data_IF_830206997111
#
_entry.id   IF_830206997111
#
_cell.length_a   1.000
_cell.length_b   1.000
_cell.length_c   1.000
_cell.angle_alpha   90.00
_cell.angle_beta   90.00
_cell.angle_gamma   90.00
#
_symmetry.space_group_name_H-M   'P 1'
#
loop_
_entity.id
_entity.type
_entity.pdbx_description
1 polymer ?
#
# COMPACT_ATOMS: atom_id res chain seq x y z
N UNK A 1 1.26 -9.74 21.41
CA UNK A 1 2.11 -9.27 20.62
C UNK A 1 1.87 -7.91 19.75
N UNK A 2 2.20 -7.46 19.67
CA UNK A 2 2.14 -5.98 18.80
C UNK A 2 2.55 -5.78 17.03
N UNK A 3 1.67 -6.17 15.71
CA UNK A 3 2.80 -6.20 14.87
C UNK A 3 1.86 -5.07 14.06
N UNK A 4 2.47 -4.20 13.38
CA UNK A 4 2.29 -3.05 12.71
C UNK A 4 3.10 -2.92 11.56
N UNK A 5 3.24 -1.54 10.99
CA UNK A 5 4.56 -1.09 9.81
C UNK A 5 3.92 -1.26 8.37
N UNK A 6 2.95 -2.72 8.24
CA UNK A 6 2.94 -2.80 6.99
C UNK A 6 1.01 -4.17 7.24
N UNK A 7 0.49 -4.52 6.23
CA UNK A 7 -0.34 -5.46 6.42
C UNK A 7 0.11 -6.61 6.99
N UNK A 8 -1.08 -7.10 7.50
CA UNK A 8 -0.82 -8.39 8.24
C UNK A 8 -1.52 -9.32 8.04
N UNK A 9 -0.53 -10.48 7.01
CA UNK A 9 -1.31 -11.48 6.15
C UNK A 9 -2.08 -12.45 7.76
N UNK A 10 -3.57 -12.63 6.97
CA UNK A 10 -4.67 -13.64 7.43
C UNK A 10 -4.50 -14.95 8.02
N UNK A 11 -3.62 -15.95 6.98
CA UNK A 11 -2.73 -16.84 7.63
C UNK A 11 -2.02 -16.93 8.22
N UNK A 12 -0.74 -16.29 8.74
CA UNK A 12 -0.15 -16.36 9.34
C UNK A 12 -0.66 -15.85 10.59
N UNK A 13 -1.78 -14.77 10.83
CA UNK A 13 -2.58 -14.50 11.90
C UNK A 13 -2.94 -15.27 12.74
N UNK A 14 -3.82 -15.70 12.04
CA UNK A 14 -4.57 -17.53 12.31
C UNK A 14 -3.61 -18.14 12.79
N UNK A 15 -2.15 -18.52 12.23
CA UNK A 15 -1.47 -19.70 12.70
C UNK A 15 -0.76 -18.89 13.78
N UNK A 16 -1.01 -17.95 14.69
CA UNK A 16 -0.12 -17.13 15.69
C UNK A 16 -1.33 -17.59 16.77
N UNK A 17 -2.67 -17.32 16.19
CA UNK A 17 -3.68 -17.40 17.39
C UNK A 17 -4.14 -19.08 17.26
N UNK A 18 -3.66 -20.11 16.60
CA UNK A 18 -3.61 -21.37 17.01
C UNK A 18 -2.50 -21.64 18.10
N UNK A 19 -1.53 -20.76 18.38
CA UNK A 19 -0.57 -21.14 19.10
C UNK A 19 -0.43 -20.15 20.00
N UNK A 20 -1.84 -19.89 20.33
CA UNK A 20 -2.07 -19.38 21.97
C UNK A 20 -1.80 -17.47 21.46
N UNK A 21 -1.18 -17.23 20.93
CA UNK A 21 -0.71 -15.87 20.63
C UNK A 21 -1.56 -15.13 20.38
N UNK A 22 -1.80 -14.05 21.17
CA UNK A 22 -2.67 -12.92 20.97
C UNK A 22 -1.80 -11.91 20.34
N UNK A 23 -2.43 -11.47 18.87
CA UNK A 23 -2.01 -10.97 17.90
C UNK A 23 -2.88 -9.25 17.95
N UNK A 24 -1.95 -7.65 18.15
CA UNK A 24 -3.02 -6.83 17.87
C UNK A 24 -1.99 -5.98 16.84
N UNK A 25 -2.92 -5.82 16.44
CA UNK A 25 -2.33 -5.07 14.42
C UNK A 25 -2.44 -3.39 15.00
N UNK A 26 -1.54 -2.95 14.98
CA UNK A 26 -1.25 -1.62 14.97
C UNK A 26 -1.21 -0.66 13.55
N UNK A 27 -1.93 0.89 13.46
CA UNK A 27 -1.40 1.10 12.76
C UNK A 27 -1.10 2.62 13.25
N UNK A 28 0.16 3.11 12.61
CA UNK A 28 0.53 4.58 12.82
C UNK A 28 1.74 4.69 12.00
N UNK A 29 2.56 5.60 12.29
CA UNK A 29 3.46 6.61 11.41
C UNK A 29 4.47 7.64 12.21
N UNK A 30 5.73 7.61 11.39
CA UNK A 30 6.85 8.55 12.07
C UNK A 30 5.71 9.98 13.00
N UNK A 31 5.24 10.34 12.26
CA UNK A 31 4.07 11.61 12.33
C UNK A 31 3.55 11.44 13.44
N UNK A 32 3.02 10.25 14.08
CA UNK A 32 2.21 9.98 15.03
C UNK A 32 2.74 9.49 16.23
N UNK A 33 4.39 9.33 16.30
CA UNK A 33 5.60 8.62 17.33
C UNK A 33 5.19 7.19 17.22
N UNK A 34 4.64 6.86 15.92
CA UNK A 34 4.58 5.28 16.51
C UNK A 34 2.69 5.08 16.22
N UNK A 35 2.69 4.54 17.10
CA UNK A 35 0.86 3.34 16.69
C UNK A 35 -0.18 4.28 17.09
N UNK A 36 -0.82 4.66 16.71
CA UNK A 36 -2.03 5.52 17.30
C UNK A 36 -3.61 4.86 16.68
N UNK A 37 -3.88 3.71 15.81
CA UNK A 37 -4.88 3.08 16.04
C UNK A 37 -4.54 1.81 16.44
N UNK A 38 -5.41 0.55 17.23
CA UNK A 38 -4.82 -0.64 17.78
C UNK A 38 -6.35 -1.60 17.70
N UNK A 39 -6.09 -2.27 16.66
CA UNK A 39 -7.42 -3.21 15.96
C UNK A 39 -8.56 -2.42 15.97
N UNK A 40 -7.72 -1.67 14.48
CA UNK A 40 -8.89 -0.63 14.01
C UNK A 40 -9.80 0.56 14.81
N UNK A 41 -9.56 0.58 16.14
CA UNK A 41 -9.52 1.46 17.45
C UNK A 41 -8.72 2.45 17.73
N UNK A 42 -9.10 3.92 17.89
CA UNK A 42 -8.10 4.62 18.26
C UNK A 42 -7.65 4.70 19.73
N UNK A 43 -6.57 5.32 19.52
CA UNK A 43 -5.64 5.30 21.27
C UNK A 43 -6.44 6.43 22.32
N UNK A 44 -5.97 6.19 23.46
CA UNK A 44 -7.04 7.32 24.33
C UNK A 44 -6.52 8.74 23.31
N UNK A 45 -7.21 10.16 23.42
CA UNK A 45 -7.15 11.08 22.88
C UNK A 45 -6.93 10.94 20.94
N UNK A 46 -6.89 9.93 20.58
CA UNK A 46 -6.44 9.74 19.34
C UNK A 46 -7.97 10.07 18.50
N UNK A 47 -8.09 11.11 17.81
CA UNK A 47 -9.53 10.97 16.70
C UNK A 47 -9.03 10.98 15.32
N UNK A 48 -10.06 10.29 14.52
CA UNK A 48 -9.61 9.87 12.74
C UNK A 48 -10.99 10.42 12.08
N UNK A 49 -10.84 11.07 11.19
CA UNK A 49 -11.87 11.17 9.95
C UNK A 49 -11.25 10.96 8.40
N UNK A 50 -12.62 11.07 7.62
CA UNK A 50 -11.52 10.49 6.06
C UNK A 50 -11.80 12.09 6.00
N UNK A 51 -10.94 12.45 4.50
CA UNK A 51 -11.15 13.70 3.73
C UNK A 51 -11.92 12.97 2.54
N UNK A 52 -12.27 14.52 1.96
CA UNK A 52 -13.17 14.01 0.45
C UNK A 52 -12.71 12.95 -0.17
N UNK A 53 -11.90 13.14 -0.21
CA UNK A 53 -10.61 12.14 -1.32
C UNK A 53 -10.55 10.71 -0.29
N UNK A 54 -10.96 10.45 0.86
CA UNK A 54 -11.38 9.44 1.36
C UNK A 54 -9.33 8.87 2.57
N UNK A 55 -8.79 9.96 2.23
CA UNK A 55 -7.25 10.71 2.91
C UNK A 55 -8.02 10.06 4.45
N UNK A 56 -7.09 9.17 5.05
CA UNK A 56 -6.92 9.58 6.91
C UNK A 56 -6.53 10.15 7.11
N UNK A 57 -7.64 11.22 8.00
CA UNK A 57 -7.07 12.34 9.03
C UNK A 57 -7.13 11.91 10.27
N UNK A 58 -6.04 12.61 11.36
CA UNK A 58 -5.60 11.93 12.43
C UNK A 58 -4.88 13.49 13.04
N UNK A 59 -5.73 13.14 14.73
CA UNK A 59 -5.15 14.29 15.58
C UNK A 59 -4.89 13.79 16.61
N UNK A 60 -4.38 13.89 18.02
CA UNK A 60 -4.07 13.26 18.84
C UNK A 60 -2.77 13.86 19.86
N UNK A 61 -2.82 12.90 21.25
CA UNK A 61 -1.44 14.43 22.17
C UNK A 61 0.18 13.68 21.15
N UNK A 62 0.34 12.64 20.41
CA UNK A 62 1.51 12.03 19.88
C UNK A 62 1.50 12.29 18.52
N UNK A 63 0.87 13.43 18.19
CA UNK A 63 1.38 13.72 16.69
C UNK A 63 2.82 15.11 16.83
N UNK A 64 3.24 14.59 16.09
CA UNK A 64 4.66 15.34 16.26
C UNK A 64 4.27 17.11 15.33
N UNK A 65 5.27 18.02 15.55
CA UNK A 65 5.22 19.17 15.75
C UNK A 65 5.17 19.65 14.07
N UNK A 66 5.87 18.62 13.50
CA UNK A 66 6.11 19.12 12.20
C UNK A 66 7.59 18.53 11.49
N UNK A 67 7.73 18.99 10.44
CA UNK A 67 9.15 18.28 9.65
C UNK A 67 10.30 19.40 10.01
N UNK A 68 11.45 18.71 9.79
CA UNK A 68 12.77 19.71 10.49
C UNK A 68 13.22 20.13 8.28
N UNK A 69 13.44 21.11 8.12
CA UNK A 69 13.33 21.50 6.72
C UNK A 69 15.40 21.39 7.34
N UNK A 70 16.25 21.48 5.76
CA UNK A 70 17.62 21.68 5.79
C UNK A 70 18.27 22.41 6.53
N UNK A 71 17.14 24.17 6.91
CA UNK A 71 18.18 24.98 7.36
C UNK A 71 17.45 24.75 8.96
N UNK A 72 16.93 23.71 9.83
CA UNK A 72 16.36 23.14 11.62
C UNK A 72 15.26 23.44 11.50
N UNK A 73 14.61 24.52 10.34
CA UNK A 73 12.96 24.76 10.69
C UNK A 73 12.15 23.99 10.92
N UNK A 74 11.52 23.98 11.62
CA UNK A 74 10.03 23.05 11.64
C UNK A 74 8.98 23.52 10.65
N UNK A 75 8.94 22.83 9.89
CA UNK A 75 7.11 23.11 9.31
C UNK A 75 6.20 22.03 9.48
N UNK A 76 5.43 22.99 9.89
CA UNK A 76 4.21 22.30 10.90
C UNK A 76 3.50 21.45 9.72
N UNK A 77 2.89 20.07 10.38
CA UNK A 77 2.33 18.91 9.62
C UNK A 77 0.71 19.96 9.25
N UNK A 78 0.29 20.95 9.77
CA UNK A 78 -1.38 21.35 9.80
C UNK A 78 -1.23 22.48 10.33
N UNK A 79 -2.34 23.32 10.01
CA UNK A 79 -2.89 24.82 9.96
C UNK A 79 -3.95 24.77 11.20
N UNK A 80 -4.20 23.50 11.36
CA UNK A 80 -5.91 23.36 11.94
C UNK A 80 -5.61 21.89 13.04
N UNK A 81 -4.45 21.39 13.82
CA UNK A 81 -4.46 20.30 14.70
C UNK A 81 -5.04 18.80 13.75
N UNK A 82 -5.05 18.93 12.60
CA UNK A 82 -5.15 17.67 11.53
C UNK A 82 -4.26 17.38 10.94
N UNK A 83 -2.90 16.20 11.30
CA UNK A 83 -2.46 15.59 10.21
C UNK A 83 -3.17 14.91 9.27
N UNK A 84 -3.02 15.05 7.67
CA UNK A 84 -3.73 14.25 6.66
C UNK A 84 -2.53 13.21 6.42
N UNK A 85 -2.53 11.79 6.35
CA UNK A 85 -2.00 10.77 6.04
C UNK A 85 -2.16 10.90 4.25
N UNK A 86 -0.99 9.96 3.82
CA UNK A 86 -1.05 9.39 2.63
C UNK A 86 -1.63 8.47 2.24
N UNK A 87 -2.49 7.47 3.68
CA UNK A 87 -2.79 6.34 3.43
C UNK A 87 -4.66 6.81 3.61
N UNK A 88 -5.50 5.51 2.70
CA UNK A 88 -6.82 6.01 2.48
C UNK A 88 -7.37 4.77 3.52
N UNK A 89 -8.76 5.11 3.83
CA UNK A 89 -8.91 4.66 4.95
C UNK A 89 -10.55 4.16 4.81
N UNK A 90 -11.46 3.37 5.07
CA UNK A 90 -12.87 3.22 5.41
C UNK A 90 -12.94 3.11 6.88
N UNK A 91 -14.09 4.18 6.98
CA UNK A 91 -14.61 3.81 8.33
C UNK A 91 -15.57 3.25 8.87
N UNK A 92 -15.90 2.23 9.29
CA UNK A 92 -17.58 1.49 9.80
C UNK A 92 -17.60 1.27 11.07
N UNK A 93 -18.34 1.60 11.44
CA UNK A 93 -19.39 1.73 13.29
C UNK A 93 -17.60 2.31 14.50
N UNK A 94 -17.40 3.81 13.70
CA UNK A 94 -16.08 3.77 14.37
C UNK A 94 -14.98 3.19 14.54
N UNK A 95 -14.44 2.05 13.44
CA UNK A 95 -13.78 1.38 13.37
C UNK A 95 -13.19 1.69 12.12
N UNK A 96 -11.17 2.17 12.12
CA UNK A 96 -11.05 2.61 10.90
C UNK A 96 -10.24 1.26 10.13
N UNK A 97 -10.45 1.02 8.95
CA UNK A 97 -9.89 0.25 8.41
C UNK A 97 -8.83 0.90 7.27
N UNK A 98 -7.51 0.65 7.48
CA UNK A 98 -6.86 1.20 6.39
C UNK A 98 -6.66 0.34 5.01
N UNK A 99 -6.93 0.84 3.81
CA UNK A 99 -7.14 0.27 2.45
C UNK A 99 -5.61 0.49 1.50
N UNK A 100 -4.99 0.98 2.35
CA UNK A 100 -3.45 1.17 1.33
C UNK A 100 -3.43 2.68 1.39
N UNK A 101 -2.23 2.74 0.41
CA UNK A 101 -1.72 4.17 0.54
C UNK A 101 -2.26 4.99 -1.24
N UNK A 102 -2.44 6.18 -1.12
CA UNK A 102 -2.19 6.97 -2.38
C UNK A 102 -1.27 6.84 -3.03
N UNK A 103 -0.46 6.47 -2.91
CA UNK A 103 1.30 6.42 -3.95
C UNK A 103 0.66 4.97 -4.72
N UNK A 104 0.54 4.35 -3.66
CA UNK A 104 -0.25 2.78 -3.86
C UNK A 104 -1.60 2.74 -4.96
N UNK A 105 -2.13 3.46 -4.70
CA UNK A 105 -3.44 3.63 -5.63
C UNK A 105 -3.11 4.25 -7.12
N UNK A 106 -3.89 3.16 -7.84
CA UNK A 106 -4.13 3.72 -9.32
C UNK A 106 -5.27 3.93 -10.14
N UNK A 107 -5.31 4.99 -11.25
CA UNK A 107 -6.84 5.35 -11.35
C UNK A 107 -6.69 4.60 -13.42
N UNK A 108 -7.09 3.42 -13.29
CA UNK A 108 -7.71 2.56 -14.29
C UNK A 108 -8.41 2.37 -14.88
N UNK A 109 -8.80 2.96 -16.04
CA UNK A 109 -10.41 3.06 -16.68
C UNK A 109 -11.55 3.91 -15.44
N UNK A 110 -10.64 4.70 -14.78
CA UNK A 110 -11.94 5.26 -13.78
C UNK A 110 -12.28 4.70 -12.35
N UNK A 111 -11.25 3.44 -12.97
CA UNK A 111 -11.75 2.84 -11.43
C UNK A 111 -9.90 2.91 -10.67
N UNK A 112 -10.37 2.53 -9.16
CA UNK A 112 -9.40 2.94 -8.24
C UNK A 112 -9.26 1.45 -8.16
N UNK A 113 -7.30 1.20 -8.29
CA UNK A 113 -7.24 -0.12 -8.47
C UNK A 113 -5.48 0.47 -7.03
N UNK A 114 -5.84 -1.01 -6.03
CA UNK A 114 -4.47 -0.28 -4.58
C UNK A 114 -3.48 -1.78 -6.02
N UNK A 115 -2.85 -1.30 -5.43
CA UNK A 115 -1.36 -1.96 -6.29
C UNK A 115 -1.20 -2.93 -5.16
N UNK A 116 -0.75 -2.57 -3.91
CA UNK A 116 -0.43 -4.06 -2.83
C UNK A 116 -1.85 -4.85 -2.80
N UNK A 117 -3.19 -4.76 -2.79
CA UNK A 117 -4.37 -5.24 -3.05
C UNK A 117 -3.99 -6.18 -4.46
N UNK A 118 -4.11 -5.84 -5.42
CA UNK A 118 -3.49 -6.84 -6.42
C UNK A 118 -2.47 -7.50 -6.53
N UNK A 119 -1.46 -7.21 -5.70
CA UNK A 119 0.09 -8.07 -5.66
C UNK A 119 -0.23 -8.83 -5.01
N UNK A 120 -0.64 -8.47 -3.22
CA UNK A 120 -1.45 -10.00 -2.61
C UNK A 120 -2.33 -10.48 -3.03
N UNK A 121 -3.33 -11.08 -3.88
CA UNK A 121 -4.15 -11.31 -4.23
C UNK A 121 -3.52 -12.44 -5.72
N UNK A 122 -2.31 -11.99 -6.53
CA UNK A 122 -1.46 -12.61 -7.41
C UNK A 122 -0.72 -13.58 -6.67
N UNK A 123 -0.17 -13.06 -5.43
CA UNK A 123 0.76 -13.89 -4.44
C UNK A 123 -0.28 -15.24 -4.04
N UNK A 124 -1.66 -15.45 -3.75
CA UNK A 124 -2.26 -16.62 -3.50
C UNK A 124 -1.63 -17.34 -4.44
N UNK A 125 -2.21 -16.95 -5.81
CA UNK A 125 -2.09 -17.86 -6.72
C UNK A 125 -1.06 -18.40 -7.64
N UNK A 126 -0.28 -17.46 -7.45
CA UNK A 126 1.83 -17.92 -7.39
C UNK A 126 1.90 -17.15 -6.23
N UNK A 127 2.22 -18.42 -5.27
CA UNK A 127 3.03 -18.30 -3.66
C UNK A 127 4.56 -18.22 -3.89
N UNK A 128 5.30 -19.12 -4.75
CA UNK A 128 6.74 -18.93 -4.65
C UNK A 128 6.89 -17.71 -5.45
N UNK A 129 6.34 -16.94 -6.23
CA UNK A 129 7.10 -16.24 -7.42
C UNK A 129 7.02 -15.22 -6.82
N UNK A 130 8.56 -14.36 -7.16
CA UNK A 130 8.59 -13.00 -6.97
C UNK A 130 8.10 -12.26 -7.83
N UNK A 131 7.42 -11.14 -7.33
CA UNK A 131 6.62 -10.44 -8.18
C UNK A 131 6.36 -8.69 -7.84
N UNK A 132 5.96 -7.80 -8.91
CA UNK A 132 6.17 -6.70 -8.45
C UNK A 132 5.06 -6.17 -8.83
N UNK A 133 3.68 -5.47 -8.50
CA UNK A 133 2.68 -4.93 -9.12
C UNK A 133 2.82 -3.32 -9.11
N UNK A 134 2.80 -2.82 -10.52
CA UNK A 134 3.24 -1.39 -10.44
C UNK A 134 1.82 -0.44 -12.13
N UNK A 135 1.99 0.78 -11.78
CA UNK A 135 1.27 1.40 -12.79
C UNK A 135 2.54 1.68 -13.96
N UNK A 136 2.46 1.79 -15.30
CA UNK A 136 2.48 2.87 -16.00
C UNK A 136 1.76 3.70 -16.98
N UNK A 137 2.04 5.25 -17.59
CA UNK A 137 0.96 5.50 -18.10
C UNK A 137 0.46 5.30 -19.27
N UNK A 138 -0.92 5.19 -19.55
CA UNK A 138 -1.49 4.76 -20.96
C UNK A 138 -2.98 5.58 -21.81
N UNK A 139 -2.61 5.57 -22.56
CA UNK A 139 -3.75 6.35 -23.43
C UNK A 139 -5.13 6.20 -23.42
N UNK A 140 -5.40 4.58 -23.53
CA UNK A 140 -6.40 4.05 -22.87
C UNK A 140 -7.36 4.08 -21.58
N UNK A 141 -6.08 3.77 -20.51
CA UNK A 141 -6.51 3.81 -19.05
C UNK A 141 -6.20 4.50 -18.14
N UNK A 142 -5.41 5.35 -18.30
CA UNK A 142 -4.72 6.72 -18.04
C UNK A 142 -3.48 5.57 -16.98
N UNK A 143 -4.36 5.22 -16.44
CA UNK A 143 -2.52 3.83 -15.92
C UNK A 143 -3.09 2.97 -16.05
N UNK A 144 -2.09 1.98 -16.80
CA UNK A 144 -2.14 0.65 -16.97
C UNK A 144 -1.69 -0.35 -15.61
N UNK A 145 -2.16 -0.74 -15.58
CA UNK A 145 -1.62 -2.04 -14.23
C UNK A 145 -0.88 -2.56 -14.61
N UNK A 146 0.19 -3.18 -14.12
CA UNK A 146 1.08 -3.97 -14.80
C UNK A 146 1.93 -4.45 -13.90
N UNK A 147 2.39 -5.96 -13.99
CA UNK A 147 3.56 -7.21 -13.43
C UNK A 147 4.62 -7.12 -13.68
N UNK A 148 5.28 -6.71 -12.66
CA UNK A 148 6.98 -7.76 -12.88
C UNK A 148 7.26 -8.98 -12.12
N UNK A 149 7.70 -9.90 -13.02
CA UNK A 149 7.74 -11.11 -12.47
C UNK A 149 9.04 -11.62 -13.15
N UNK A 150 9.73 -12.43 -11.60
CA UNK A 150 10.93 -13.83 -12.56
C UNK A 150 10.77 -14.50 -12.59
N UNK A 151 9.29 -15.19 -12.87
CA UNK A 151 8.81 -16.37 -13.05
C UNK A 151 7.94 -16.13 -14.61
N UNK A 152 7.12 -17.46 -14.76
CA UNK A 152 6.25 -17.10 -15.95
C UNK A 152 5.22 -17.04 -15.52
N UNK A 153 4.39 -15.83 -15.69
CA UNK A 153 2.91 -16.22 -15.13
C UNK A 153 1.83 -15.88 -15.57
N UNK A 154 0.51 -16.24 -15.86
CA UNK A 154 -0.22 -16.67 -16.95
C UNK A 154 -1.34 -15.39 -16.43
N UNK A 155 -1.39 -14.77 -17.29
CA UNK A 155 -3.00 -13.53 -17.06
C UNK A 155 -4.26 -14.14 -17.79
N UNK A 156 -3.89 -15.39 -17.85
CA UNK A 156 -5.34 -15.52 -18.41
C UNK A 156 -5.54 -16.25 -17.10
N UNK A 157 -5.00 -17.01 -15.96
CA UNK A 157 -5.02 -17.65 -15.26
C UNK A 157 -5.58 -16.46 -13.98
N UNK A 158 -5.23 -15.28 -13.83
CA UNK A 158 -5.33 -14.58 -13.05
C UNK A 158 -6.40 -13.75 -13.49
N UNK A 159 -6.59 -13.71 -14.99
CA UNK A 159 -8.53 -13.11 -15.18
C UNK A 159 -9.01 -14.38 -15.15
N UNK A 160 -8.97 -15.43 -15.00
CA UNK A 160 -9.98 -16.65 -14.30
C UNK A 160 -10.33 -16.65 -13.04
N UNK A 161 -9.38 -15.66 -12.12
CA UNK A 161 -9.47 -15.95 -10.61
C UNK A 161 -9.84 -14.29 -9.98
N UNK A 162 -9.49 -13.18 -10.78
CA UNK A 162 -9.57 -12.00 -10.28
C UNK A 162 -10.38 -10.89 -11.04
N UNK A 163 -10.96 -11.62 -12.26
CA UNK A 163 -11.38 -11.01 -13.18
C UNK A 163 -11.27 -9.83 -13.80
N UNK A 164 -11.64 -9.03 -14.88
CA UNK A 164 -11.23 -7.80 -15.98
C UNK A 164 -10.26 -7.03 -15.60
N UNK A 165 -10.78 -6.51 -14.63
CA UNK A 165 -10.59 -5.44 -13.42
C UNK A 165 -9.30 -5.25 -12.93
N UNK A 166 -9.03 -6.44 -11.97
CA UNK A 166 -7.50 -6.48 -11.44
C UNK A 166 -6.81 -7.11 -12.30
N UNK A 167 -6.96 -7.42 -12.93
CA UNK A 167 -5.87 -8.50 -14.04
C UNK A 167 -5.07 -7.17 -14.72
N UNK A 168 -3.97 -7.32 -14.63
CA UNK A 168 -2.64 -6.78 -15.11
C UNK A 168 -2.88 -6.61 -16.92
N UNK A 169 -2.51 -5.53 -17.35
CA UNK A 169 -2.65 -5.05 -18.85
C UNK A 169 -1.51 -5.57 -19.38
N UNK A 170 -0.50 -5.89 -18.57
CA UNK A 170 1.22 -6.57 -19.30
C UNK A 170 1.81 -6.89 -17.89
N UNK A 171 2.85 -7.71 -18.98
CA UNK A 171 3.56 -8.75 -17.70
C UNK A 171 4.93 -8.49 -18.03
N UNK A 172 5.91 -8.01 -17.40
CA UNK A 172 7.36 -7.60 -17.91
C UNK A 172 8.22 -8.71 -16.98
N UNK A 173 9.34 -9.28 -17.66
CA UNK A 173 10.18 -10.37 -17.42
C UNK A 173 11.46 -9.45 -16.59
N UNK A 174 11.61 -9.51 -15.25
CA UNK A 174 12.44 -9.10 -14.62
C UNK A 174 12.95 -9.89 -13.73
N UNK A 175 14.61 -9.74 -14.22
CA UNK A 175 15.74 -10.41 -13.71
C UNK A 175 15.94 -10.58 -12.31
N UNK A 176 15.63 -9.29 -11.09
CA UNK A 176 15.25 -9.19 -10.08
C UNK A 176 13.72 -8.12 -9.95
N UNK A 177 13.48 -8.64 -8.99
CA UNK A 177 12.26 -7.70 -8.24
C UNK A 177 13.02 -6.42 -7.11
N UNK A 178 12.76 -4.98 -7.92
CA UNK A 178 13.74 -4.37 -7.38
C UNK A 178 12.95 -3.54 -6.06
N UNK A 179 13.83 -3.05 -5.05
CA UNK A 179 13.00 -3.27 -3.51
C UNK A 179 14.18 -2.04 -3.08
N UNK A 180 13.53 -1.04 -2.17
CA UNK A 180 13.84 0.18 -1.40
C UNK A 180 14.72 -0.40 -0.52
N UNK A 181 16.03 0.39 -0.09
CA UNK A 181 17.01 0.37 1.25
C UNK A 181 16.71 -0.22 1.90
N UNK A 182 15.44 -0.34 2.79
CA UNK A 182 14.90 -0.92 3.84
C UNK A 182 13.84 -1.99 3.72
N UNK A 183 14.22 -3.08 2.09
CA UNK A 183 13.89 -4.29 2.00
C UNK A 183 11.97 -3.59 1.18
N UNK A 184 11.55 -3.20 1.02
CA UNK A 184 9.96 -2.97 0.49
C UNK A 184 10.39 -2.88 -0.77
N UNK A 185 9.11 -3.16 -1.40
CA UNK A 185 8.82 -3.46 -3.06
C UNK A 185 8.87 -1.72 -3.38
N UNK A 186 9.70 -1.52 -4.38
CA UNK A 186 10.07 0.17 -5.27
C UNK A 186 9.66 -0.20 -6.63
N UNK A 187 8.09 0.38 -6.67
CA UNK A 187 7.66 0.51 -7.70
C UNK A 187 7.89 1.77 -8.45
N UNK A 188 8.55 2.86 -8.12
CA UNK A 188 9.44 3.68 -9.40
C UNK A 188 10.24 3.08 -10.11
N UNK A 189 11.37 2.23 -9.25
CA UNK A 189 11.94 1.52 -9.76
C UNK A 189 11.62 0.35 -10.77
N UNK A 190 10.70 -0.27 -10.35
CA UNK A 190 9.70 -1.13 -11.48
C UNK A 190 9.29 -0.62 -12.78
N UNK A 191 8.86 0.31 -12.37
CA UNK A 191 8.19 1.34 -13.93
C UNK A 191 9.09 1.73 -14.45
N UNK A 192 10.65 2.21 -13.83
CA UNK A 192 11.88 2.91 -14.57
C UNK A 192 12.55 1.66 -15.03
N UNK A 193 12.26 0.42 -14.57
CA UNK A 193 13.08 -0.99 -15.64
C UNK A 193 12.05 -1.21 -16.63
N UNK A 194 10.80 -1.63 -16.27
CA UNK A 194 10.14 -1.66 -17.10
C UNK A 194 9.83 -1.19 -18.47
N UNK A 195 9.68 0.39 -18.71
CA UNK A 195 10.06 1.33 -19.42
C UNK A 195 11.67 1.20 -20.50
N UNK A 196 12.63 0.90 -19.48
CA UNK A 196 14.05 0.50 -20.41
C UNK A 196 13.91 -1.12 -21.13
N UNK A 197 12.69 -2.27 -20.39
CA UNK A 197 12.85 -3.11 -21.72
C UNK A 197 12.12 -2.87 -22.58
N UNK A 198 10.80 -1.82 -22.25
CA UNK A 198 10.39 -1.49 -23.61
C UNK A 198 10.83 -0.86 -24.51
N UNK A 199 11.97 -0.07 -24.36
CA UNK A 199 12.65 0.71 -25.47
C UNK A 199 13.38 -0.20 -26.31
N UNK A 200 14.41 -1.49 -25.34
CA UNK A 200 14.97 -2.31 -26.33
C UNK A 200 13.99 -3.27 -27.64
N UNK A 201 13.17 -2.95 -27.89
CA UNK A 201 12.36 -3.83 -28.31
C UNK A 201 12.24 -3.03 -29.99
N UNK A 202 12.63 -1.88 -30.17
CA UNK A 202 13.02 -1.12 -31.54
C UNK A 202 13.62 -1.04 -32.35
#
# INVERSE_FOLDING_TARGET
MLVGGSHLDLKLKKEAETKHVKIVTTYGMTEMSGGCVYSQKPLEGVEFKLSSEGLIQLTGPMMATGYIDNQGKINPFTDNDWFTSSDIGEINNGLLKVIGRTDEIIISGGENISLEFVESEIKKIYPDSEIIVFSLPDDKWGEKLCLGSSDNISLELIKSKLGSLLTPKQIFEFSFIPTTAIGKPDRIAASKLALKLGEKIE
#
